data_IF_873264494546
#
_entry.id   IF_873264494546
#
_cell.length_a   1.000
_cell.length_b   1.000
_cell.length_c   1.000
_cell.angle_alpha   90.00
_cell.angle_beta   90.00
_cell.angle_gamma   90.00
#
_symmetry.space_group_name_H-M   'P 1'
#
loop_
_entity.id
_entity.type
_entity.pdbx_description
1 polymer ?
#
# COMPACT_ATOMS: atom_id res chain seq x y z
N UNK A 1 6.55 -18.00 -3.20
CA UNK A 1 8.65 -17.83 -3.30
C UNK A 1 8.55 -17.43 -1.73
N UNK A 2 10.00 -17.31 -2.17
CA UNK A 2 11.39 -16.45 -0.88
C UNK A 2 11.30 -15.36 -0.45
N UNK A 3 11.32 -14.72 0.03
CA UNK A 3 11.81 -13.15 0.57
C UNK A 3 12.43 -13.51 1.30
N UNK A 4 13.89 -13.16 0.97
CA UNK A 4 15.49 -13.07 1.74
C UNK A 4 15.82 -11.95 1.99
N UNK A 5 16.30 -12.45 2.84
CA UNK A 5 17.34 -11.36 3.73
C UNK A 5 18.43 -10.53 2.77
N UNK A 6 18.63 -9.30 3.01
CA UNK A 6 19.33 -9.00 1.65
C UNK A 6 21.00 -7.72 2.65
N UNK A 7 21.88 -8.23 3.52
CA UNK A 7 22.73 -7.59 3.60
C UNK A 7 23.20 -6.13 3.68
N UNK A 8 22.64 -5.63 2.93
CA UNK A 8 22.72 -3.89 2.40
C UNK A 8 21.85 -2.99 2.91
N UNK A 9 21.99 -1.80 3.26
CA UNK A 9 21.31 -0.55 3.88
C UNK A 9 21.00 -0.22 2.24
N UNK A 10 18.96 -0.07 2.10
CA UNK A 10 18.36 0.57 1.05
C UNK A 10 17.45 1.83 1.76
N UNK A 11 18.10 2.52 1.04
CA UNK A 11 17.15 4.17 2.21
C UNK A 11 17.62 4.18 3.82
N UNK A 12 16.17 3.57 4.51
CA UNK A 12 17.03 4.14 5.98
C UNK A 12 17.42 2.98 6.82
N UNK A 13 17.06 1.47 6.36
CA UNK A 13 17.14 0.56 6.95
C UNK A 13 18.17 -0.72 6.60
N UNK A 14 18.73 -1.84 7.48
CA UNK A 14 19.51 -2.54 6.76
C UNK A 14 17.67 -3.87 5.89
N UNK A 15 18.45 -4.35 5.18
CA UNK A 15 17.47 -5.01 4.69
C UNK A 15 17.31 -6.37 4.81
N UNK A 16 17.60 -6.74 5.97
CA UNK A 16 17.62 -7.94 7.08
C UNK A 16 16.46 -8.37 7.48
N UNK A 17 15.64 -9.66 7.90
CA UNK A 17 14.48 -9.67 8.04
C UNK A 17 15.19 -10.09 9.66
N UNK A 18 14.56 -9.51 10.62
CA UNK A 18 14.23 -9.28 11.96
C UNK A 18 13.19 -10.63 12.27
N UNK A 19 13.64 -10.90 13.75
CA UNK A 19 12.37 -12.23 14.52
C UNK A 19 11.14 -11.60 14.64
N UNK A 20 10.71 -10.35 14.93
CA UNK A 20 9.81 -9.73 14.81
C UNK A 20 9.03 -9.61 13.69
N UNK A 21 9.44 -9.27 12.73
CA UNK A 21 8.77 -8.74 11.06
C UNK A 21 8.44 -10.05 10.96
N UNK A 22 9.30 -11.18 11.31
CA UNK A 22 8.62 -12.74 10.58
C UNK A 22 7.68 -13.13 11.10
N UNK A 23 7.63 -12.88 12.95
CA UNK A 23 6.38 -13.12 13.35
C UNK A 23 5.24 -12.46 12.73
N UNK A 24 5.36 -10.71 12.58
CA UNK A 24 4.46 -10.47 12.09
C UNK A 24 3.45 -10.35 11.00
N UNK A 25 4.43 -10.99 9.90
CA UNK A 25 4.08 -11.59 8.34
C UNK A 25 2.76 -13.19 8.99
N UNK A 26 3.50 -14.00 9.77
CA UNK A 26 2.91 -15.01 10.36
C UNK A 26 1.36 -14.70 10.76
N UNK A 27 1.58 -13.58 11.64
CA UNK A 27 0.27 -13.29 12.48
C UNK A 27 -0.90 -12.15 11.47
N UNK A 28 -0.88 -11.72 10.71
CA UNK A 28 -1.41 -11.32 9.50
C UNK A 28 -1.96 -12.50 8.72
N UNK A 29 -1.28 -13.60 8.45
CA UNK A 29 -2.13 -14.62 8.22
C UNK A 29 -3.25 -15.37 8.48
N UNK A 30 -2.18 -15.98 9.82
CA UNK A 30 -3.55 -16.47 10.70
C UNK A 30 -5.02 -15.42 11.06
N UNK A 31 -4.46 -14.51 11.49
CA UNK A 31 -5.71 -13.70 11.03
C UNK A 31 -6.53 -13.72 9.78
N UNK A 32 -5.86 -13.40 8.69
CA UNK A 32 -6.77 -14.07 7.43
C UNK A 32 -7.34 -15.36 7.06
N UNK A 33 -6.70 -16.48 7.75
CA UNK A 33 -7.22 -17.44 7.75
C UNK A 33 -8.49 -18.04 8.94
N UNK A 34 -8.15 -17.32 10.08
CA UNK A 34 -9.32 -17.37 10.71
C UNK A 34 -10.56 -16.45 10.56
N UNK A 35 -10.80 -15.87 9.84
CA UNK A 35 -12.41 -15.21 9.25
C UNK A 35 -11.82 -14.06 8.53
N UNK A 36 -10.89 -12.92 8.83
CA UNK A 36 -10.62 -11.80 7.87
C UNK A 36 -10.99 -11.84 6.85
N UNK A 37 -10.52 -13.12 5.99
CA UNK A 37 -10.29 -12.94 4.61
C UNK A 37 -11.57 -13.49 3.62
N UNK A 38 -12.24 -14.37 4.65
CA UNK A 38 -14.03 -14.10 4.26
C UNK A 38 -14.73 -12.97 3.90
N UNK A 39 -14.55 -11.91 5.48
CA UNK A 39 -15.17 -10.51 5.37
C UNK A 39 -14.28 -9.64 4.50
N UNK A 40 -13.24 -9.54 3.96
CA UNK A 40 -12.50 -8.73 3.13
C UNK A 40 -12.87 -9.20 1.59
N UNK A 41 -12.77 -10.69 1.34
CA UNK A 41 -14.13 -10.89 -0.08
C UNK A 41 -15.49 -10.78 -0.04
N UNK A 42 -16.02 -11.06 1.14
CA UNK A 42 -17.64 -10.69 0.73
C UNK A 42 -17.69 -9.28 0.30
N UNK A 43 -16.84 -7.95 1.06
CA UNK A 43 -16.85 -6.84 0.41
C UNK A 43 -16.13 -6.69 -0.75
N UNK A 44 -14.92 -6.71 -0.69
CA UNK A 44 -14.00 -6.27 -1.85
C UNK A 44 -13.33 -8.23 -2.39
N UNK A 45 -14.32 -8.51 -3.21
CA UNK A 45 -13.93 -9.88 -4.09
C UNK A 45 -12.87 -9.85 -4.76
N UNK A 46 -12.04 -8.69 -5.13
CA UNK A 46 -11.09 -8.78 -5.96
C UNK A 46 -9.75 -8.21 -5.30
N UNK A 47 -9.75 -7.78 -4.25
CA UNK A 47 -8.98 -7.51 -3.27
C UNK A 47 -8.99 -8.44 -2.27
N UNK A 48 -6.92 -8.53 -2.31
CA UNK A 48 -6.64 -9.78 -1.78
C UNK A 48 -5.04 -9.19 -1.04
N UNK A 49 -4.85 -9.65 0.54
CA UNK A 49 -3.80 -9.60 0.97
C UNK A 49 -2.84 -10.94 0.76
N UNK A 50 -1.48 -10.53 0.09
CA UNK A 50 -0.39 -11.51 -0.25
C UNK A 50 0.08 -12.19 1.12
N UNK A 51 0.04 -13.80 1.40
CA UNK A 51 0.03 -13.73 2.54
C UNK A 51 1.56 -14.55 2.84
N UNK A 52 2.09 -14.55 4.17
CA UNK A 52 3.23 -14.89 4.51
C UNK A 52 3.10 -15.95 5.91
N UNK A 53 2.45 -17.47 5.16
CA UNK A 53 2.23 -18.47 6.30
C UNK A 53 3.50 -19.01 7.00
N UNK A 54 4.58 -19.04 6.62
CA UNK A 54 5.70 -19.43 7.51
C UNK A 54 7.23 -18.40 7.80
N UNK A 55 8.09 -19.00 8.10
CA UNK A 55 9.57 -18.81 8.07
C UNK A 55 10.37 -19.78 8.26
N UNK A 56 11.79 -19.45 7.77
CA UNK A 56 12.98 -20.10 8.01
C UNK A 56 14.14 -18.90 8.41
N UNK A 57 14.51 -19.16 10.31
CA UNK A 57 15.61 -18.32 10.24
C UNK A 57 16.14 -19.79 11.20
N UNK A 58 18.15 -18.83 10.81
CA UNK A 58 18.87 -19.18 11.39
C UNK A 58 19.42 -18.84 12.76
N UNK A 59 19.89 -19.60 13.75
CA UNK A 59 20.21 -19.31 15.09
C UNK A 59 21.28 -19.25 15.20
N UNK A 60 22.12 -18.16 15.63
CA UNK A 60 23.80 -18.60 15.87
C UNK A 60 23.97 -18.48 17.11
N UNK A 61 23.83 -19.31 17.84
CA UNK A 61 24.34 -19.58 19.11
C UNK A 61 25.15 -17.80 20.17
N UNK A 62 24.71 -17.36 20.73
CA UNK A 62 25.14 -16.38 21.72
C UNK A 62 24.68 -15.20 21.24
N UNK A 63 24.49 -15.17 19.46
CA UNK A 63 24.81 -13.92 18.55
C UNK A 63 23.27 -13.29 18.90
N UNK A 64 23.04 -12.03 18.93
CA UNK A 64 22.10 -10.63 19.51
C UNK A 64 21.96 -10.31 17.97
N UNK A 65 22.30 -10.71 17.50
CA UNK A 65 21.92 -9.73 15.94
C UNK A 65 21.47 -10.71 15.15
N UNK A 66 20.29 -10.41 14.05
CA UNK A 66 19.66 -11.36 12.84
C UNK A 66 20.63 -12.23 12.27
N UNK A 67 20.86 -13.32 11.98
CA UNK A 67 22.19 -14.21 11.22
C UNK A 67 21.86 -13.43 9.83
N UNK A 68 21.11 -12.55 9.56
CA UNK A 68 21.16 -12.58 7.60
C UNK A 68 20.89 -13.64 7.09
N UNK A 69 20.46 -14.56 7.42
CA UNK A 69 20.03 -15.78 6.57
C UNK A 69 18.22 -16.05 6.74
N UNK A 70 17.49 -15.35 7.67
CA UNK A 70 16.47 -15.36 7.74
C UNK A 70 15.45 -15.23 6.40
N UNK A 71 14.43 -16.30 6.20
CA UNK A 71 13.65 -15.72 5.01
C UNK A 71 12.01 -16.26 5.38
N UNK A 72 11.02 -15.46 4.81
CA UNK A 72 10.18 -15.20 4.77
C UNK A 72 9.51 -16.21 3.17
N UNK A 73 8.37 -17.29 3.96
CA UNK A 73 7.79 -18.12 2.65
C UNK A 73 6.76 -17.53 2.92
N UNK A 74 6.72 -16.75 1.48
CA UNK A 74 5.19 -16.02 0.60
C UNK A 74 4.59 -16.97 -0.08
N UNK A 75 3.42 -16.87 -0.50
CA UNK A 75 2.28 -17.43 -1.12
C UNK A 75 2.73 -16.37 -2.69
N UNK A 76 2.44 -17.41 -3.52
CA UNK A 76 2.46 -17.06 -4.67
C UNK A 76 0.97 -16.79 -5.69
N UNK A 77 0.20 -16.25 -5.09
CA UNK A 77 -1.20 -15.89 -5.98
C UNK A 77 -1.56 -15.89 -7.84
N UNK A 78 0.20 -15.54 -7.62
CA UNK A 78 -0.20 -15.54 -9.36
C UNK A 78 0.79 -16.67 -10.27
N UNK A 79 1.01 -17.82 -9.72
CA UNK A 79 1.32 -19.10 -9.97
C UNK A 79 -0.32 -19.64 -10.76
N UNK A 80 -0.15 -19.86 -11.90
CA UNK A 80 -1.46 -20.64 -12.38
C UNK A 80 -0.40 -21.82 -13.70
N UNK A 81 -1.26 -22.44 -13.80
CA UNK A 81 -0.91 -23.92 -14.95
C UNK A 81 -1.48 -23.39 -16.08
N UNK A 82 -2.46 -21.85 -16.27
CA UNK A 82 -2.82 -21.62 -17.62
C UNK A 82 -2.07 -20.64 -18.26
N UNK A 83 -1.92 -21.44 -19.16
CA UNK A 83 -0.41 -20.43 -19.97
C UNK A 83 -1.15 -18.92 -20.14
N UNK A 84 -0.21 -17.99 -20.02
CA UNK A 84 -0.43 -16.53 -20.58
C UNK A 84 -1.12 -15.93 -21.46
N UNK A 85 -1.42 -16.73 -22.73
CA UNK A 85 -2.39 -16.14 -23.36
C UNK A 85 -3.93 -16.42 -23.51
N UNK A 86 -4.02 -17.08 -22.26
CA UNK A 86 -5.72 -17.60 -21.60
C UNK A 86 -6.03 -17.06 -20.75
N UNK A 87 -5.27 -16.13 -20.09
CA UNK A 87 -5.60 -15.45 -18.79
C UNK A 87 -6.20 -14.28 -18.86
N UNK A 88 -7.15 -14.47 -18.41
CA UNK A 88 -8.23 -12.79 -18.44
C UNK A 88 -7.93 -11.63 -17.34
N UNK A 89 -6.88 -12.18 -16.91
CA UNK A 89 -6.21 -10.90 -15.95
C UNK A 89 -4.74 -10.85 -15.62
N UNK A 90 -4.38 -9.68 -15.44
CA UNK A 90 -3.07 -9.72 -15.04
C UNK A 90 -2.53 -8.96 -14.24
N UNK A 91 -1.58 -8.86 -12.85
CA UNK A 91 -0.84 -8.20 -11.71
C UNK A 91 0.04 -7.74 -12.15
N UNK A 92 0.12 -6.27 -11.96
CA UNK A 92 1.56 -5.72 -11.49
C UNK A 92 1.87 -4.66 -10.41
N UNK A 93 2.80 -4.36 -10.29
CA UNK A 93 3.61 -3.99 -8.87
C UNK A 93 3.03 -2.29 -9.24
N UNK A 94 2.30 -1.12 -8.89
CA UNK A 94 1.68 0.26 -9.17
C UNK A 94 3.08 0.92 -9.55
N UNK A 95 4.67 1.01 -8.32
CA UNK A 95 5.76 1.29 -8.34
C UNK A 95 6.50 0.88 -10.19
N UNK A 96 6.17 -0.14 -10.23
CA UNK A 96 6.26 -0.69 -11.17
C UNK A 96 6.15 0.06 -13.10
N UNK A 97 4.94 0.05 -12.59
CA UNK A 97 3.95 0.58 -13.67
C UNK A 97 4.09 1.74 -13.82
N UNK A 98 4.22 2.40 -12.97
CA UNK A 98 4.40 4.19 -12.70
C UNK A 98 6.10 4.87 -13.50
N UNK A 99 7.27 3.52 -12.88
CA UNK A 99 8.33 4.03 -13.42
C UNK A 99 8.42 4.86 -14.73
N UNK A 100 9.14 5.49 -15.27
CA UNK A 100 9.87 5.56 -16.09
C UNK A 100 10.45 4.69 -17.08
N UNK A 101 10.62 4.74 -18.42
CA UNK A 101 11.79 4.08 -18.62
C UNK A 101 12.56 4.09 -19.95
N UNK A 102 13.85 4.95 -19.19
CA UNK A 102 14.64 5.09 -19.70
C UNK A 102 15.09 4.22 -20.92
N UNK A 103 15.36 2.68 -20.85
CA UNK A 103 15.34 2.09 -21.76
C UNK A 103 14.62 2.17 -23.27
N UNK A 104 13.45 2.80 -23.31
CA UNK A 104 12.24 3.18 -24.22
C UNK A 104 12.81 4.39 -24.77
N UNK A 105 12.80 4.96 -26.21
CA UNK A 105 13.04 5.68 -26.63
C UNK A 105 11.83 7.57 -26.00
N UNK A 106 11.02 7.02 -25.33
CA UNK A 106 9.75 7.84 -25.20
C UNK A 106 10.08 8.18 -23.81
N UNK A 107 10.60 7.39 -23.00
CA UNK A 107 10.67 7.13 -21.44
C UNK A 107 9.49 7.25 -20.68
N UNK A 108 8.50 6.67 -21.23
CA UNK A 108 7.01 6.62 -20.79
C UNK A 108 7.18 5.58 -19.87
N UNK A 109 6.38 5.58 -19.12
CA UNK A 109 6.04 4.49 -18.16
C UNK A 109 5.14 3.13 -18.71
N UNK A 110 5.08 2.32 -18.43
CA UNK A 110 4.15 1.14 -18.77
C UNK A 110 3.07 1.33 -18.64
N UNK A 111 2.66 2.04 -17.39
CA UNK A 111 0.96 2.96 -17.76
C UNK A 111 0.82 4.21 -18.80
N UNK A 112 1.82 4.82 -18.68
CA UNK A 112 0.97 5.70 -19.79
C UNK A 112 0.70 4.79 -21.16
N UNK A 113 1.87 3.91 -21.58
CA UNK A 113 1.46 3.05 -22.90
C UNK A 113 0.28 2.23 -23.05
N UNK A 114 -0.47 1.66 -21.35
CA UNK A 114 -1.16 1.26 -21.21
C UNK A 114 -2.84 1.98 -21.49
N UNK A 115 -2.46 3.29 -21.27
CA UNK A 115 -3.72 4.31 -21.06
C UNK A 115 -3.79 5.08 -22.60
N UNK A 116 -2.62 5.37 -23.38
CA UNK A 116 -2.85 5.29 -24.56
C UNK A 116 -3.19 4.60 -25.67
N UNK A 117 -3.01 2.37 -25.24
CA UNK A 117 -3.62 1.81 -25.90
C UNK A 117 -4.54 1.62 -25.94
N UNK A 118 -5.27 1.97 -24.07
CA UNK A 118 -6.86 2.18 -23.84
C UNK A 118 -7.75 2.89 -24.66
N UNK A 119 -7.21 4.37 -24.68
CA UNK A 119 -7.77 5.54 -25.23
C UNK A 119 -8.06 5.35 -27.00
N UNK A 120 -7.33 4.68 -27.70
CA UNK A 120 -6.78 3.83 -29.10
C UNK A 120 -8.25 3.18 -29.38
N UNK A 121 -8.05 2.24 -28.48
CA UNK A 121 -9.34 1.36 -28.35
C UNK A 121 -10.72 1.43 -28.13
N UNK A 122 -10.80 2.54 -27.20
CA UNK A 122 -12.35 2.72 -26.97
C UNK A 122 -12.64 4.08 -27.88
N UNK A 123 -11.69 4.71 -28.54
CA UNK A 123 -12.03 5.91 -28.99
C UNK A 123 -11.67 7.17 -28.26
N UNK A 124 -12.13 7.04 -26.65
CA UNK A 124 -11.79 8.31 -25.87
C UNK A 124 -10.44 8.91 -26.07
N UNK A 125 -10.68 10.28 -25.43
CA UNK A 125 -9.39 10.97 -25.18
C UNK A 125 -8.39 10.10 -24.19
N UNK A 126 -6.90 10.47 -24.10
CA UNK A 126 -6.03 10.43 -23.17
C UNK A 126 -6.81 10.32 -21.34
N UNK A 127 -6.95 11.38 -21.72
CA UNK A 127 -7.17 12.38 -20.49
C UNK A 127 -9.03 11.60 -20.02
N UNK A 128 -9.70 11.48 -20.34
CA UNK A 128 -11.18 10.89 -20.15
C UNK A 128 -10.62 9.14 -19.84
N UNK A 129 -9.69 8.47 -20.80
CA UNK A 129 -8.98 7.08 -20.25
C UNK A 129 -8.49 7.28 -18.86
N UNK A 130 -7.63 8.10 -18.60
CA UNK A 130 -6.56 8.26 -17.84
C UNK A 130 -7.95 8.22 -16.29
N UNK A 131 -8.41 9.48 -16.40
CA UNK A 131 -9.66 9.56 -15.67
C UNK A 131 -10.80 8.46 -15.15
N UNK A 132 -11.14 7.90 -16.14
CA UNK A 132 -11.46 5.93 -15.87
C UNK A 132 -10.71 5.29 -15.08
N UNK A 133 -9.37 5.01 -15.48
CA UNK A 133 -8.40 4.34 -15.15
C UNK A 133 -8.18 4.55 -13.34
N UNK A 134 -8.08 5.84 -13.09
CA UNK A 134 -7.87 5.88 -11.70
C UNK A 134 -9.10 5.86 -11.19
N UNK A 135 -10.01 6.14 -11.65
CA UNK A 135 -11.11 5.52 -10.64
C UNK A 135 -11.79 4.89 -10.15
N UNK A 136 -11.31 3.70 -10.97
CA UNK A 136 -11.72 2.41 -10.54
C UNK A 136 -10.08 1.72 -10.13
N UNK A 137 -8.96 2.25 -10.34
CA UNK A 137 -7.66 2.01 -9.01
C UNK A 137 -8.58 2.71 -7.97
N UNK A 138 -8.84 4.01 -7.66
CA UNK A 138 -9.36 4.24 -6.56
C UNK A 138 -10.60 3.12 -5.83
N UNK A 139 -11.72 2.44 -6.63
CA UNK A 139 -12.36 1.49 -5.86
C UNK A 139 -12.22 0.35 -6.07
N UNK A 140 -10.97 0.18 -6.38
CA UNK A 140 -10.58 -1.39 -6.35
C UNK A 140 -9.21 -1.56 -6.03
N UNK A 141 -8.39 -0.96 -5.23
CA UNK A 141 -7.59 -0.66 -4.67
C UNK A 141 -7.18 0.31 -3.04
N UNK A 142 -7.68 1.55 -3.42
CA UNK A 142 -7.69 2.12 -2.02
C UNK A 142 -8.95 2.19 -1.03
N UNK A 143 -10.09 1.75 -2.02
CA UNK A 143 -11.50 1.67 -0.72
C UNK A 143 -10.92 0.17 -0.13
N UNK A 144 -10.73 -0.80 -0.57
CA UNK A 144 -10.55 -1.78 0.49
C UNK A 144 -9.27 -1.79 2.07
N UNK A 145 -8.42 -0.74 1.34
CA UNK A 145 -7.19 -0.92 2.02
C UNK A 145 -7.81 0.43 3.05
N UNK A 146 -8.75 1.31 2.93
CA UNK A 146 -9.53 2.15 3.93
C UNK A 146 -10.63 1.43 4.27
N UNK A 147 -10.56 0.71 3.71
CA UNK A 147 -12.16 -0.43 4.53
C UNK A 147 -11.61 -0.87 5.97
N UNK A 148 -10.68 -1.70 5.45
CA UNK A 148 -9.48 -2.90 6.33
C UNK A 148 -9.40 -1.73 7.89
N UNK A 149 -8.73 -0.61 7.68
CA UNK A 149 -8.46 0.56 8.96
C UNK A 149 -10.08 1.11 9.43
N UNK A 150 -10.72 1.22 8.18
CA UNK A 150 -12.22 1.65 9.43
C UNK A 150 -13.21 0.92 10.01
N UNK A 151 -12.62 -0.29 9.17
CA UNK A 151 -13.94 -1.24 9.92
C UNK A 151 -12.89 -2.44 10.78
N UNK A 152 -11.76 -2.56 10.89
CA UNK A 152 -10.89 -3.39 11.79
C UNK A 152 -9.36 -2.91 12.54
N UNK A 153 -9.96 -1.51 12.24
CA UNK A 153 -8.41 -0.67 12.42
C UNK A 153 -7.32 -1.54 12.40
N UNK A 154 -7.12 -2.33 10.91
CA UNK A 154 -5.90 -3.13 10.47
C UNK A 154 -5.46 -1.80 9.38
N UNK A 155 -4.22 -0.96 9.95
CA UNK A 155 -3.66 -0.26 9.04
C UNK A 155 -2.04 -0.33 8.13
N UNK A 156 -2.12 -0.79 6.93
CA UNK A 156 -1.21 -1.35 6.04
C UNK A 156 -0.32 -0.38 5.27
N UNK A 157 0.60 -0.67 5.43
CA UNK A 157 1.93 -0.02 4.55
C UNK A 157 1.51 0.29 3.30
N UNK A 158 0.58 0.69 2.68
CA UNK A 158 0.64 0.16 1.15
C UNK A 158 0.88 1.58 0.15
N UNK A 159 1.99 2.01 0.51
CA UNK A 159 3.21 2.24 -0.94
C UNK A 159 3.03 1.91 -1.78
N UNK A 160 3.04 2.27 -3.03
CA UNK A 160 3.60 2.25 -4.68
C UNK A 160 4.45 0.56 -4.57
N UNK A 161 5.04 0.67 -3.81
CA UNK A 161 6.09 -0.85 -3.99
C UNK A 161 5.14 -2.11 -3.32
N UNK A 162 4.10 -1.83 -2.52
CA UNK A 162 3.42 -2.86 -1.60
C UNK A 162 1.93 -2.94 -2.35
N UNK A 163 1.73 -2.33 -3.19
CA UNK A 163 0.27 -2.45 -3.85
C UNK A 163 0.66 -3.12 -5.36
N UNK A 164 -0.17 -3.91 -5.92
CA UNK A 164 -0.42 -4.22 -7.30
C UNK A 164 -1.33 -4.21 -7.48
N UNK A 165 -1.74 -4.02 -8.96
CA UNK A 165 -2.81 -3.57 -9.56
C UNK A 165 -3.55 -4.97 -10.37
N UNK A 166 -4.54 -5.52 -10.30
CA UNK A 166 -5.05 -6.32 -10.87
C UNK A 166 -5.69 -5.94 -12.03
N UNK A 167 -5.37 -5.88 -13.32
CA UNK A 167 -5.89 -5.49 -14.56
C UNK A 167 -6.58 -6.83 -15.21
N UNK A 168 -7.73 -6.23 -16.15
CA UNK A 168 -8.29 -7.02 -16.91
C UNK A 168 -7.63 -7.24 -18.85
N UNK A 169 -8.21 -7.80 -19.49
CA UNK A 169 -7.37 -8.13 -20.71
C UNK A 169 -7.28 -6.68 -21.36
N UNK A 170 -7.95 -6.20 -20.81
CA UNK A 170 -8.04 -4.82 -21.93
C UNK A 170 -7.24 -3.91 -21.36
N UNK A 171 -6.90 -3.98 -19.90
CA UNK A 171 -5.73 -3.03 -19.35
C UNK A 171 -6.80 -2.24 -18.26
N UNK A 172 -7.54 -2.58 -17.70
CA UNK A 172 -8.74 -1.75 -16.87
C UNK A 172 -8.56 -2.70 -15.37
N UNK A 173 -8.36 -1.33 -14.54
CA UNK A 173 -8.18 -2.16 -13.22
C UNK A 173 -9.43 -2.72 -12.35
N UNK A 174 -9.22 -4.20 -12.47
CA UNK A 174 -10.58 -4.42 -12.03
C UNK A 174 -10.24 -5.37 -10.35
N UNK A 175 -9.14 -4.85 -9.49
CA UNK A 175 -8.72 -5.80 -8.41
C UNK A 175 -7.01 -5.31 -8.07
N UNK A 176 -6.69 -5.42 -6.79
CA UNK A 176 -5.38 -5.47 -6.39
C UNK A 176 -4.60 -6.36 -5.27
N UNK A 177 -3.81 -6.24 -4.88
CA UNK A 177 -3.53 -6.71 -3.94
C UNK A 177 -2.36 -6.18 -2.93
N UNK A 178 -2.54 -6.38 -1.93
CA UNK A 178 -1.35 -5.50 -1.02
C UNK A 178 -0.37 -6.82 -0.72
N UNK A 179 0.60 -6.42 -0.12
CA UNK A 179 2.16 -7.68 -0.35
C UNK A 179 2.81 -7.06 0.98
N UNK A 180 3.75 -7.22 1.54
CA UNK A 180 4.79 -7.23 2.86
C UNK A 180 3.85 -7.09 4.17
N UNK A 181 3.74 -8.27 4.84
CA UNK A 181 2.74 -8.10 5.54
C UNK A 181 3.59 -7.69 7.10
N UNK A 182 4.92 -7.38 7.24
CA UNK A 182 6.28 -7.08 8.03
C UNK A 182 6.12 -5.57 8.66
N UNK A 183 4.95 -4.91 7.83
CA UNK A 183 4.66 -3.55 7.84
C UNK A 183 3.12 -2.92 8.02
N UNK A 184 2.58 -3.23 9.25
CA UNK A 184 1.35 -2.69 9.71
C UNK A 184 0.86 -2.24 10.94
N UNK A 185 0.02 -2.16 11.36
CA UNK A 185 -0.77 -1.52 12.64
C UNK A 185 -2.29 -1.86 13.27
N UNK A 186 -2.31 -1.84 14.45
CA UNK A 186 -3.22 -2.01 14.82
C UNK A 186 -4.12 -1.18 16.18
N UNK A 187 -5.34 -0.39 15.54
CA UNK A 187 -5.66 0.73 16.19
C UNK A 187 -6.59 -0.12 17.39
N UNK A 188 -6.02 0.75 18.58
CA UNK A 188 -6.24 0.09 20.03
C UNK A 188 -7.81 0.22 20.11
N UNK A 189 -8.17 1.31 19.89
CA UNK A 189 -9.86 1.62 19.71
C UNK A 189 -10.68 0.82 19.00
N UNK A 190 -10.00 0.31 17.49
CA UNK A 190 -11.27 -0.53 16.21
C UNK A 190 -10.76 -1.79 16.39
N UNK A 191 -9.59 -2.67 16.48
CA UNK A 191 -8.88 -3.55 16.65
C UNK A 191 -9.79 -4.40 17.30
N UNK A 192 -10.50 -3.98 18.29
CA UNK A 192 -11.49 -5.15 19.00
C UNK A 192 -12.40 -6.08 18.27
N UNK A 193 -12.74 -5.68 16.98
CA UNK A 193 -13.46 -6.35 15.90
C UNK A 193 -12.84 -7.63 15.65
N UNK A 194 -11.36 -7.61 15.54
CA UNK A 194 -10.35 -8.77 15.43
C UNK A 194 -9.97 -10.13 16.71
N UNK A 195 -10.53 -9.52 17.62
CA UNK A 195 -10.30 -10.50 19.32
C UNK A 195 -11.19 -11.98 18.63
N UNK A 196 -12.10 -12.14 18.28
CA UNK A 196 -13.02 -13.28 18.10
C UNK A 196 -12.70 -13.95 16.92
N UNK A 197 -11.38 -13.75 16.02
CA UNK A 197 -10.73 -14.35 15.18
C UNK A 197 -9.36 -14.63 15.38
N UNK A 198 -8.24 -13.53 15.83
CA UNK A 198 -7.22 -13.94 16.68
C UNK A 198 -7.07 -13.35 18.28
N UNK A 199 -7.22 -13.63 19.19
CA UNK A 199 -7.30 -13.26 20.40
C UNK A 199 -5.76 -12.69 20.95
N UNK A 200 -5.55 -11.52 21.41
CA UNK A 200 -4.22 -11.10 21.13
C UNK A 200 -3.33 -10.50 19.82
N UNK A 201 -3.82 -10.98 18.84
CA UNK A 201 -3.17 -10.68 17.50
C UNK A 201 -2.44 -9.29 17.93
N UNK A 202 -1.40 -9.54 17.46
CA UNK A 202 0.29 -8.54 17.76
C UNK A 202 0.10 -8.03 18.57
N UNK A 203 -0.11 -8.17 19.60
CA UNK A 203 0.07 -7.30 21.31
C UNK A 203 1.44 -7.52 21.73
N UNK A 204 2.35 -8.42 21.23
CA UNK A 204 4.07 -9.31 21.48
C UNK A 204 4.62 -8.37 20.36
N UNK A 205 4.08 -7.90 19.26
CA UNK A 205 4.65 -7.70 18.27
C UNK A 205 5.01 -6.24 17.74
N UNK A 206 4.69 -4.99 18.85
CA UNK A 206 4.94 -3.58 18.39
C UNK A 206 4.13 -2.68 17.82
N UNK A 207 2.77 -3.43 17.38
CA UNK A 207 1.89 -3.69 16.09
C UNK A 207 0.81 -2.61 16.45
N UNK A 208 0.43 -2.61 17.86
CA UNK A 208 -0.53 -1.33 18.39
C UNK A 208 -0.18 -0.14 18.73
N UNK A 209 -0.36 0.96 17.88
CA UNK A 209 -0.16 2.23 18.25
C UNK A 209 -0.81 3.16 18.49
N UNK A 210 -1.10 4.24 18.88
CA UNK A 210 -1.99 5.26 19.20
C UNK A 210 -2.61 5.73 17.82
N UNK A 211 -3.87 5.86 17.62
CA UNK A 211 -4.90 5.92 16.22
C UNK A 211 -4.03 7.27 15.19
N UNK A 212 -3.35 8.54 15.90
CA UNK A 212 -2.78 9.85 15.09
C UNK A 212 -1.52 8.81 14.72
N UNK A 213 -1.07 8.28 15.34
CA UNK A 213 0.10 7.74 14.48
C UNK A 213 -0.21 7.00 13.55
N UNK A 214 -1.07 6.02 13.42
CA UNK A 214 -1.32 5.24 12.56
C UNK A 214 -1.81 6.11 11.29
N UNK A 215 -2.80 7.41 11.61
CA UNK A 215 -3.32 8.21 10.65
C UNK A 215 -1.79 9.36 10.04
N UNK A 216 -1.01 9.15 10.37
CA UNK A 216 0.05 10.22 10.11
C UNK A 216 1.02 8.73 9.36
N UNK A 217 1.03 8.10 9.67
CA UNK A 217 1.44 6.86 8.73
C UNK A 217 0.96 6.48 7.18
N UNK A 218 -0.53 5.94 7.47
CA UNK A 218 -1.20 5.80 6.48
C UNK A 218 -1.32 6.79 5.72
N UNK A 219 -1.45 7.99 6.15
CA UNK A 219 -1.50 9.90 5.53
C UNK A 219 -0.62 9.49 4.27
N UNK A 220 0.81 9.25 4.99
CA UNK A 220 1.98 9.18 4.10
C UNK A 220 1.74 8.04 3.33
N UNK A 221 1.87 6.71 3.95
CA UNK A 221 1.83 5.78 2.63
C UNK A 221 0.74 5.43 1.44
N UNK A 222 -0.75 5.73 2.23
CA UNK A 222 -1.48 5.89 1.34
C UNK A 222 -1.94 6.94 0.42
N UNK A 223 -2.10 8.16 1.44
CA UNK A 223 -2.03 9.59 0.74
C UNK A 223 -1.27 9.81 -0.47
N UNK A 224 0.09 10.35 0.36
CA UNK A 224 1.20 10.85 -0.28
C UNK A 224 1.76 10.39 -1.31
N UNK A 225 2.63 8.92 -0.87
CA UNK A 225 3.23 7.87 -1.63
C UNK A 225 2.37 7.23 -2.22
N UNK A 226 1.05 7.04 -2.35
CA UNK A 226 0.48 5.96 -3.53
C UNK A 226 -0.38 7.34 -4.37
N UNK A 227 -1.29 7.75 -3.29
CA UNK A 227 -2.57 8.36 -4.53
C UNK A 227 -1.70 9.82 -5.10
N UNK A 228 -1.55 10.43 -3.92
CA UNK A 228 -0.27 11.87 -4.76
C UNK A 228 0.61 11.73 -5.67
N UNK A 229 1.47 10.33 -5.40
CA UNK A 229 2.23 9.88 -6.32
C UNK A 229 2.24 8.93 -7.52
N UNK A 230 0.82 8.72 -8.33
CA UNK A 230 0.19 8.15 -8.57
C UNK A 230 -0.18 9.47 -9.68
N UNK A 231 -1.01 10.69 -9.21
CA UNK A 231 -1.48 11.74 -9.22
C UNK A 231 -0.41 11.95 -10.52
N UNK A 232 0.76 12.33 -9.48
CA UNK A 232 1.89 13.41 -10.01
C UNK A 232 2.55 12.23 -11.47
N UNK A 233 2.85 11.22 -11.53
CA UNK A 233 3.33 9.99 -12.06
C UNK A 233 2.30 10.50 -13.56
N UNK A 234 1.43 10.23 -13.42
CA UNK A 234 0.47 10.46 -14.36
C UNK A 234 0.23 12.11 -15.05
N UNK A 235 0.45 13.23 -14.07
CA UNK A 235 0.25 14.36 -14.91
C UNK A 235 1.93 14.94 -15.24
N UNK A 236 3.03 14.44 -15.36
CA UNK A 236 4.19 14.92 -15.24
C UNK A 236 4.10 13.76 -16.65
N UNK A 237 3.38 13.12 -17.30
CA UNK A 237 3.46 12.22 -18.61
C UNK A 237 2.40 12.53 -19.29
N UNK A 238 1.49 13.99 -18.80
CA UNK A 238 0.91 14.53 -19.95
C UNK A 238 -0.52 13.91 -20.20
N UNK A 239 -0.44 12.59 -19.32
CA UNK A 239 -2.03 11.93 -19.86
C UNK A 239 -3.37 11.97 -19.01
N UNK A 240 -2.96 13.39 -17.82
CA UNK A 240 -4.34 13.86 -17.31
C UNK A 240 -4.13 15.32 -16.61
N UNK A 241 -5.00 16.13 -16.04
CA UNK A 241 -4.38 17.40 -15.70
C UNK A 241 -4.42 16.70 -13.80
N UNK A 242 -3.51 17.21 -13.33
CA UNK A 242 -3.27 17.07 -11.78
C UNK A 242 -4.90 17.33 -10.99
N UNK A 243 -4.98 18.81 -11.64
CA UNK A 243 -6.39 18.57 -10.56
C UNK A 243 -7.60 18.20 -10.94
N UNK A 244 -7.62 17.63 -12.12
CA UNK A 244 -8.58 16.94 -12.42
C UNK A 244 -8.77 15.93 -11.26
N UNK A 245 -7.73 15.05 -11.24
CA UNK A 245 -7.49 13.92 -10.58
C UNK A 245 -7.22 13.98 -8.93
N UNK A 246 -7.05 15.03 -8.89
CA UNK A 246 -7.00 15.59 -6.79
C UNK A 246 -8.54 15.83 -6.93
N UNK A 247 -9.48 16.34 -7.65
CA UNK A 247 -11.16 16.54 -7.80
C UNK A 247 -11.59 15.27 -7.57
N UNK A 248 -10.93 14.28 -8.38
CA UNK A 248 -11.65 12.89 -8.40
C UNK A 248 -11.59 12.24 -7.02
N UNK A 249 -10.12 12.22 -6.45
CA UNK A 249 -9.41 11.90 -5.04
C UNK A 249 -10.41 12.32 -4.17
N UNK A 250 -10.61 13.58 -3.95
CA UNK A 250 -11.36 14.54 -3.32
C UNK A 250 -13.03 13.75 -2.57
N UNK A 251 -13.87 13.48 -3.86
CA UNK A 251 -15.22 13.15 -4.55
C UNK A 251 -15.11 11.92 -3.63
N UNK A 252 -13.47 10.68 -4.23
CA UNK A 252 -13.96 9.63 -3.52
C UNK A 252 -13.82 9.29 -2.36
N UNK A 253 -12.90 9.92 -1.72
CA UNK A 253 -12.31 10.08 0.24
C UNK A 253 -14.11 10.69 0.72
N UNK A 254 -14.58 11.82 -0.08
CA UNK A 254 -16.11 12.49 0.80
C UNK A 254 -16.74 10.75 0.61
N UNK A 255 -16.75 10.24 -0.54
CA UNK A 255 -17.76 8.71 -0.29
C UNK A 255 -17.47 7.94 1.06
N UNK A 256 -16.29 7.89 0.90
CA UNK A 256 -15.80 7.33 2.33
C UNK A 256 -15.60 7.61 3.63
N UNK A 257 -15.21 8.84 3.83
CA UNK A 257 -15.65 9.35 4.63
C UNK A 257 -17.64 9.88 5.17
N UNK A 258 -17.98 9.91 4.51
CA UNK A 258 -19.54 9.71 4.86
C UNK A 258 -20.11 7.98 4.77
N UNK A 259 -19.65 7.19 4.23
CA UNK A 259 -19.97 6.37 4.76
C UNK A 259 -19.33 5.66 5.75
N UNK A 260 -17.95 5.99 7.04
CA UNK A 260 -17.38 4.95 7.41
C UNK A 260 -17.60 6.14 8.87
N UNK A 261 -17.70 7.64 8.83
CA UNK A 261 -17.64 8.55 9.53
C UNK A 261 -16.44 8.45 10.70
N UNK A 262 -16.70 8.84 11.96
CA UNK A 262 -15.82 9.22 12.66
C UNK A 262 -14.56 7.76 12.81
N UNK A 263 -14.98 6.60 11.98
CA UNK A 263 -14.15 5.47 12.09
C UNK A 263 -12.93 5.42 10.88
N UNK A 264 -13.19 6.78 10.10
CA UNK A 264 -12.26 6.75 9.11
C UNK A 264 -11.34 8.31 9.15
N UNK A 265 -11.27 8.79 10.32
CA UNK A 265 -10.87 10.06 10.46
C UNK A 265 -9.69 10.56 8.98
N UNK A 266 -9.36 10.02 8.83
CA UNK A 266 -8.00 10.00 7.69
C UNK A 266 -8.87 10.23 6.45
N UNK A 267 -9.60 9.47 5.93
CA UNK A 267 -10.34 10.44 4.70
C UNK A 267 -10.76 12.09 4.99
N UNK A 268 -11.18 12.52 5.69
CA UNK A 268 -11.37 13.84 6.24
C UNK A 268 -10.21 14.84 6.48
N UNK A 269 -9.49 14.30 7.21
CA UNK A 269 -7.42 14.64 7.02
C UNK A 269 -7.26 14.94 5.78
N UNK A 270 -7.11 13.97 4.64
CA UNK A 270 -6.66 14.12 3.31
C UNK A 270 -7.29 14.99 2.76
N UNK A 271 -8.37 15.18 2.73
CA UNK A 271 -9.34 16.30 1.98
C UNK A 271 -9.06 17.26 2.31
N UNK A 272 -8.90 17.52 4.30
CA UNK A 272 -9.10 18.65 4.28
C UNK A 272 -8.39 19.75 4.78
N UNK A 273 -7.01 19.07 5.67
CA UNK A 273 -5.93 19.43 6.21
C UNK A 273 -4.80 20.25 5.39
N UNK A 274 -5.06 21.68 6.01
CA UNK A 274 -4.47 22.20 4.93
C UNK A 274 -2.82 22.14 4.98
N UNK A 275 -2.20 20.92 5.73
CA UNK A 275 -0.65 20.11 5.25
C UNK A 275 -0.92 18.89 5.58
N UNK A 276 -0.01 18.30 4.99
CA UNK A 276 0.17 16.41 5.21
C UNK A 276 1.39 16.22 5.97
N UNK A 277 1.62 15.38 6.78
CA UNK A 277 2.75 15.00 7.89
C UNK A 277 3.30 13.97 6.23
N UNK A 278 4.21 14.40 5.83
CA UNK A 278 5.26 13.76 5.19
C UNK A 278 6.46 13.36 5.57
N UNK A 279 6.61 11.67 5.13
CA UNK A 279 8.15 11.28 5.99
C UNK A 279 9.27 11.75 4.86
N UNK A 280 10.20 12.51 5.57
CA UNK A 280 11.22 13.02 5.67
C UNK A 280 12.86 12.32 5.37
N UNK A 281 12.49 11.23 4.26
CA UNK A 281 13.61 10.25 4.07
C UNK A 281 15.18 10.88 4.22
N UNK A 282 15.44 11.79 3.59
CA UNK A 282 16.90 11.96 3.24
C UNK A 282 17.29 13.03 4.95
N UNK A 283 16.06 13.41 5.58
CA UNK A 283 16.47 13.76 6.85
C UNK A 283 16.60 12.66 7.98
N UNK A 284 15.66 11.48 7.84
CA UNK A 284 15.69 10.49 8.58
C UNK A 284 17.21 9.66 8.55
N UNK A 285 17.87 9.99 7.21
CA UNK A 285 19.24 9.77 6.75
C UNK A 285 20.52 10.32 7.51
N UNK A 286 19.78 11.54 7.51
CA UNK A 286 21.07 12.40 8.04
C UNK A 286 20.99 12.59 9.58
N UNK A 287 20.12 12.40 10.11
CA UNK A 287 20.16 12.05 11.39
C UNK A 287 20.49 10.66 11.93
N UNK A 288 20.84 9.72 11.14
CA UNK A 288 21.24 8.43 11.62
C UNK A 288 20.18 7.54 11.77
N UNK A 289 18.76 7.70 11.79
CA UNK A 289 17.92 6.72 12.33
C UNK A 289 17.88 6.38 11.63
N UNK A 290 17.23 4.18 12.21
CA UNK A 290 16.85 3.28 11.59
C UNK A 290 15.54 3.01 11.47
N UNK A 291 14.96 2.55 10.42
CA UNK A 291 13.34 2.30 10.47
C UNK A 291 13.10 0.83 11.27
N UNK A 292 14.01 0.22 11.59
CA UNK A 292 13.87 -1.25 12.26
C UNK A 292 14.45 -1.32 13.56
N UNK A 293 14.64 0.12 14.46
CA UNK A 293 15.47 0.31 15.76
C UNK A 293 15.00 1.22 16.50
N UNK A 294 14.01 1.00 17.41
CA UNK A 294 13.71 1.73 18.88
C UNK A 294 11.96 1.86 18.53
N UNK A 295 11.42 2.42 19.28
CA UNK A 295 10.07 2.80 19.27
C UNK A 295 9.60 3.83 17.64
N UNK A 296 8.67 3.60 17.52
CA UNK A 296 8.15 3.62 16.03
C UNK A 296 8.08 5.57 15.89
N UNK A 297 7.86 6.03 16.84
CA UNK A 297 7.76 7.28 17.17
C UNK A 297 9.19 8.16 16.50
N UNK A 298 10.39 7.72 17.05
CA UNK A 298 11.60 7.80 16.62
C UNK A 298 12.32 7.32 15.31
N UNK A 299 11.38 6.69 14.67
CA UNK A 299 12.19 5.55 13.30
C UNK A 299 12.39 6.41 12.00
N UNK A 300 11.44 7.61 12.11
CA UNK A 300 11.60 8.30 11.09
C UNK A 300 11.44 9.87 11.28
N UNK A 301 11.79 11.31 10.26
CA UNK A 301 11.90 12.45 10.75
C UNK A 301 10.31 12.51 9.38
N UNK A 302 9.43 13.36 10.07
CA UNK A 302 8.26 13.49 9.21
C UNK A 302 8.10 15.33 8.93
N UNK A 303 7.56 15.86 8.11
CA UNK A 303 8.11 16.97 7.62
C UNK A 303 6.42 17.49 7.40
N UNK A 304 5.96 18.95 7.77
CA UNK A 304 4.43 19.18 6.90
C UNK A 304 4.51 19.82 5.54
N UNK A 305 3.95 19.35 4.52
CA UNK A 305 4.21 19.68 3.48
C UNK A 305 2.59 20.17 2.88
N UNK A 306 2.02 21.31 2.11
CA UNK A 306 1.32 21.63 1.29
C UNK A 306 0.01 20.50 0.79
N UNK A 307 -1.11 20.65 1.44
CA UNK A 307 -2.17 19.45 0.66
C UNK A 307 -2.52 20.29 -0.06
N UNK A 308 -2.21 19.12 -1.62
CA UNK A 308 -3.12 19.46 -2.80
C UNK A 308 -4.39 19.13 -2.66
N UNK A 309 -5.04 18.35 -2.38
CA UNK A 309 -6.60 18.06 -2.54
C UNK A 309 -6.95 18.92 -1.70
N UNK A 310 -6.71 19.77 -0.58
CA UNK A 310 -7.66 20.24 -0.25
C UNK A 310 -7.50 21.97 -0.96
N UNK A 311 -6.03 22.01 -1.57
CA UNK A 311 -5.63 23.23 -2.19
C UNK A 311 -6.63 23.39 -3.65
N UNK A 312 -6.89 22.17 -3.91
CA UNK A 312 -8.02 21.94 -5.77
C UNK A 312 -9.53 22.42 -4.93
N UNK A 313 -9.65 22.19 -3.95
CA UNK A 313 -10.94 22.55 -3.47
C UNK A 313 -11.71 23.77 -3.39
N UNK A 314 -10.51 25.07 -3.28
CA UNK A 314 -10.80 26.21 -3.64
C UNK A 314 -11.03 27.04 -4.65
#
# INVERSE_FOLDING_TARGET
MLKLSLGIRITNSRRENNRTELRRGLAVHRLLDAGLNHQLHTHHPHFHIVRDPAWIAVDTPGATTPSGLDAVIRDNPFRTNTPPRTRNTWTGCLAGLLAERPDQPDHRSRLAHLIHHLAHRTGHTTTRTTRTWFTRYLDTVITPLLWLYAEYGLGLEAHQQNTLVTLDTDGWPTGGHYRDNQGYYFSPTRSHALHPWLPGAGRDLGTYVDDTVIDERLGYYIGINNILGTIGALGSQGLADETDLLAETDRHLATLATRHGNRLTLATTLREAPTLRCKANLLTRIHGMDELIGPLEHQSVYVDIPNPIAEARR
#
